data_IF_801535579727
#
_entry.id   IF_801535579727
#
_cell.length_a   1.000
_cell.length_b   1.000
_cell.length_c   1.000
_cell.angle_alpha   90.00
_cell.angle_beta   90.00
_cell.angle_gamma   90.00
#
_symmetry.space_group_name_H-M   'P 1'
#
loop_
_entity.id
_entity.type
_entity.pdbx_description
1 polymer ?
#
# COMPACT_ATOMS: atom_id res chain seq x y z
N UNK A 1 12.54 -23.88 21.58
CA UNK A 1 12.81 -22.38 20.30
C UNK A 1 12.02 -23.59 18.89
N UNK A 2 10.90 -23.00 18.72
CA UNK A 2 10.03 -24.02 17.12
C UNK A 2 11.40 -23.63 16.19
N UNK A 3 11.10 -24.46 15.65
CA UNK A 3 12.34 -24.34 14.30
C UNK A 3 11.74 -23.56 12.80
N UNK A 4 11.85 -22.93 13.04
CA UNK A 4 11.86 -22.08 11.50
C UNK A 4 12.03 -23.04 10.44
N UNK A 5 11.06 -23.99 10.20
CA UNK A 5 11.29 -24.94 8.84
C UNK A 5 11.16 -23.73 7.61
N UNK A 6 11.94 -24.30 6.94
CA UNK A 6 11.91 -23.44 5.33
C UNK A 6 10.92 -22.98 5.00
N UNK A 7 10.12 -23.95 4.88
CA UNK A 7 9.14 -24.55 4.16
C UNK A 7 8.08 -23.60 4.72
N UNK A 8 8.08 -23.17 5.80
CA UNK A 8 6.53 -22.99 6.56
C UNK A 8 6.80 -21.13 6.57
N UNK A 9 8.67 -20.94 6.25
CA UNK A 9 9.00 -19.51 5.84
C UNK A 9 8.63 -18.76 4.47
N UNK A 10 8.59 -20.14 3.87
CA UNK A 10 8.27 -19.59 2.30
C UNK A 10 7.09 -19.70 2.13
N UNK A 11 6.07 -20.20 2.91
CA UNK A 11 4.47 -20.52 3.11
C UNK A 11 4.17 -18.91 3.56
N UNK A 12 4.58 -18.27 4.49
CA UNK A 12 4.09 -16.97 5.22
C UNK A 12 4.68 -15.89 3.74
N UNK A 13 5.65 -16.44 3.29
CA UNK A 13 6.39 -15.27 2.48
C UNK A 13 4.99 -15.13 1.23
N UNK A 14 4.75 -15.97 0.86
CA UNK A 14 3.78 -16.00 -0.14
C UNK A 14 2.03 -15.53 0.13
N UNK A 15 1.66 -16.07 1.19
CA UNK A 15 0.55 -15.21 1.78
C UNK A 15 0.51 -13.78 1.99
N UNK A 16 1.98 -13.32 2.54
CA UNK A 16 2.15 -11.70 2.65
C UNK A 16 2.25 -11.43 1.07
N UNK A 17 2.68 -11.83 0.02
CA UNK A 17 3.19 -11.63 -0.93
C UNK A 17 1.69 -10.90 -1.67
N UNK A 18 0.27 -12.12 -1.78
CA UNK A 18 -0.54 -12.29 -1.70
C UNK A 18 -1.55 -11.09 -1.23
N UNK A 19 -1.09 -10.66 0.25
CA UNK A 19 -1.61 -9.65 0.64
C UNK A 19 -1.21 -8.04 0.45
N UNK A 20 0.19 -8.57 -0.09
CA UNK A 20 1.26 -6.92 -0.34
C UNK A 20 0.60 -6.78 -1.64
N UNK A 21 -0.28 -7.79 -2.59
CA UNK A 21 -0.56 -7.55 -4.09
C UNK A 21 -2.07 -6.63 -4.02
N UNK A 22 -3.18 -7.62 -2.63
CA UNK A 22 -4.36 -7.23 -2.22
C UNK A 22 -4.66 -5.91 -2.09
N UNK A 23 -3.17 -5.62 -1.07
CA UNK A 23 -3.20 -3.72 -0.76
C UNK A 23 -3.13 -2.61 -1.31
N UNK A 24 -2.15 -3.29 -2.38
CA UNK A 24 -1.28 -2.47 -3.68
C UNK A 24 -2.74 -1.85 -4.62
N UNK A 25 -3.78 -3.22 -5.15
CA UNK A 25 -4.75 -3.18 -5.48
C UNK A 25 -5.53 -2.07 -5.17
N UNK A 26 -5.70 -2.05 -3.64
CA UNK A 26 -7.12 -1.22 -3.06
C UNK A 26 -6.29 0.29 -3.28
N UNK A 27 -5.03 0.49 -2.73
CA UNK A 27 -4.23 1.68 -3.13
C UNK A 27 -4.42 2.55 -4.25
N UNK A 28 -4.44 1.00 -5.09
CA UNK A 28 -4.86 2.37 -6.37
C UNK A 28 -5.93 2.32 -6.91
N UNK A 29 -7.34 1.72 -6.37
CA UNK A 29 -8.34 2.19 -6.29
C UNK A 29 -8.67 3.43 -5.65
N UNK A 30 -8.50 3.36 -4.36
CA UNK A 30 -8.25 4.25 -3.42
C UNK A 30 -8.01 5.99 -4.32
N UNK A 31 -6.66 6.27 -4.82
CA UNK A 31 -6.30 6.80 -5.58
C UNK A 31 -7.14 7.64 -6.65
N UNK A 32 -7.81 6.71 -7.66
CA UNK A 32 -8.59 6.79 -8.59
C UNK A 32 -10.06 7.48 -7.70
N UNK A 33 -10.74 7.07 -7.02
CA UNK A 33 -11.40 7.52 -6.54
C UNK A 33 -11.26 9.30 -5.64
N UNK A 34 -9.81 9.47 -4.88
CA UNK A 34 -9.44 10.22 -4.81
C UNK A 34 -9.15 11.81 -5.75
N UNK A 35 -8.90 11.21 -6.84
CA UNK A 35 -8.54 11.92 -8.13
C UNK A 35 -10.30 12.47 -8.94
N UNK A 36 -11.28 11.74 -8.92
CA UNK A 36 -12.36 11.84 -8.84
C UNK A 36 -13.64 13.28 -7.85
N UNK A 37 -13.16 12.24 -6.94
CA UNK A 37 -13.16 13.61 -5.66
C UNK A 37 -12.69 14.71 -6.07
N UNK A 38 -11.60 15.10 -6.05
CA UNK A 38 -10.86 16.28 -6.61
C UNK A 38 -11.07 16.96 -7.71
N UNK A 39 -11.38 16.23 -9.10
CA UNK A 39 -12.23 16.86 -10.14
C UNK A 39 -13.80 17.36 -9.76
N UNK A 40 -14.57 16.54 -8.67
CA UNK A 40 -16.08 16.97 -8.33
C UNK A 40 -15.50 18.55 -7.88
N UNK A 41 -14.69 18.34 -6.68
CA UNK A 41 -14.73 19.29 -5.43
C UNK A 41 -14.16 20.70 -6.67
N UNK A 42 -13.45 20.39 -7.34
CA UNK A 42 -12.91 21.81 -8.85
C UNK A 42 -14.24 21.80 -9.03
N UNK A 43 -14.57 21.52 -9.29
CA UNK A 43 -16.36 21.52 -10.86
C UNK A 43 -17.24 22.55 -9.62
N UNK A 44 -17.13 22.26 -8.62
CA UNK A 44 -18.08 22.81 -7.17
C UNK A 44 -16.99 24.57 -7.33
N UNK A 45 -16.41 24.34 -7.09
CA UNK A 45 -15.36 25.48 -6.74
C UNK A 45 -15.80 26.52 -7.53
N UNK A 46 -15.17 26.12 -9.14
CA UNK A 46 -15.96 26.97 -9.98
C UNK A 46 -17.37 27.52 -9.86
N UNK A 47 -18.04 26.51 -9.76
CA UNK A 47 -19.61 27.14 -10.01
C UNK A 47 -19.63 27.53 -8.30
N UNK A 48 -19.20 27.84 -7.47
CA UNK A 48 -19.46 28.55 -6.43
C UNK A 48 -18.93 30.25 -6.44
N UNK A 49 -17.44 29.97 -7.24
CA UNK A 49 -16.82 31.18 -7.34
C UNK A 49 -17.73 32.33 -8.73
N UNK A 50 -18.55 31.38 -9.82
CA UNK A 50 -19.02 32.37 -10.48
C UNK A 50 -20.64 32.79 -10.24
N UNK A 51 -21.04 32.11 -8.85
CA UNK A 51 -22.29 32.44 -8.16
C UNK A 51 -22.63 33.29 -7.87
N UNK A 52 -23.98 34.35 -8.33
CA UNK A 52 -24.10 35.81 -7.55
C UNK A 52 -25.58 35.24 -6.76
N UNK A 53 -26.27 34.08 -6.34
CA UNK A 53 -27.56 34.29 -6.04
C UNK A 53 -26.82 32.95 -4.58
N UNK A 54 -27.69 34.17 -3.23
CA UNK A 54 -27.23 33.81 -2.00
C UNK A 54 -27.74 32.22 -1.79
N UNK A 55 -28.83 31.81 -2.11
CA UNK A 55 -29.52 30.74 -1.78
C UNK A 55 -28.75 29.68 -2.53
N UNK A 56 -28.09 29.67 -3.55
CA UNK A 56 -27.34 29.14 -5.14
C UNK A 56 -26.52 28.43 -4.23
N UNK A 57 -25.47 30.00 -3.38
CA UNK A 57 -24.36 29.58 -2.70
C UNK A 57 -24.46 28.80 -1.83
N UNK A 58 -25.22 29.21 -0.72
CA UNK A 58 -25.11 28.52 0.55
C UNK A 58 -25.07 27.14 0.37
N UNK A 59 -25.98 26.37 -1.12
CA UNK A 59 -26.28 24.61 -1.10
C UNK A 59 -25.28 24.73 -1.98
N UNK A 60 -24.32 25.06 -2.53
CA UNK A 60 -22.55 24.65 -2.99
C UNK A 60 -21.99 24.78 -2.31
N UNK A 61 -21.87 25.82 -0.95
CA UNK A 61 -21.40 25.59 0.11
C UNK A 61 -20.89 24.27 0.70
N UNK A 62 -22.59 23.81 0.97
CA UNK A 62 -22.51 22.70 1.90
C UNK A 62 -22.01 21.40 1.07
N UNK A 63 -22.41 21.32 -0.23
CA UNK A 63 -22.01 20.43 -1.23
C UNK A 63 -20.79 20.45 -1.16
N UNK A 64 -19.77 21.44 -1.20
CA UNK A 64 -18.64 21.23 -1.18
C UNK A 64 -17.98 20.64 0.11
N UNK A 65 -17.97 20.92 1.42
CA UNK A 65 -18.23 20.89 2.59
C UNK A 65 -18.05 19.06 2.51
N UNK A 66 -19.67 19.03 2.12
CA UNK A 66 -19.41 17.61 2.11
C UNK A 66 -18.29 16.46 1.26
N UNK A 67 -17.86 16.98 -0.27
CA UNK A 67 -17.02 16.69 -0.78
C UNK A 67 -15.63 16.59 0.12
N UNK A 68 -15.34 17.56 0.48
CA UNK A 68 -14.00 17.91 1.10
C UNK A 68 -13.96 17.24 2.08
N UNK A 69 -14.47 17.25 3.23
CA UNK A 69 -14.72 15.97 4.11
C UNK A 69 -14.69 14.29 4.00
N UNK A 70 -15.42 14.18 2.54
CA UNK A 70 -15.46 13.11 2.44
C UNK A 70 -13.87 12.44 1.54
N UNK A 71 -13.40 14.04 0.96
CA UNK A 71 -11.98 13.31 0.88
C UNK A 71 -11.03 13.05 1.26
N UNK A 72 -11.30 14.26 2.48
CA UNK A 72 -10.42 14.24 4.02
C UNK A 72 -10.65 12.53 4.06
N UNK A 73 -11.46 11.93 4.64
CA UNK A 73 -11.56 10.49 4.93
C UNK A 73 -10.99 9.78 3.91
N UNK A 74 -11.08 10.11 3.18
CA UNK A 74 -10.55 9.03 2.18
C UNK A 74 -8.92 8.85 1.72
N UNK A 75 -8.35 9.83 2.12
CA UNK A 75 -6.95 10.71 2.13
C UNK A 75 -6.33 9.68 3.66
N UNK A 76 -7.50 9.69 4.37
CA UNK A 76 -6.92 9.00 5.81
C UNK A 76 -6.66 7.32 5.66
N UNK A 77 -7.87 7.14 5.17
CA UNK A 77 -7.76 5.73 4.54
C UNK A 77 -6.62 5.19 3.60
N UNK A 78 -6.02 6.27 2.89
CA UNK A 78 -5.55 5.74 1.67
C UNK A 78 -4.09 6.12 2.70
N UNK A 79 -3.41 7.08 3.88
CA UNK A 79 -2.50 7.11 4.58
C UNK A 79 -2.52 5.62 5.32
N UNK A 80 -3.34 5.41 6.08
CA UNK A 80 -3.71 4.21 6.72
C UNK A 80 -3.15 2.60 5.68
N UNK A 81 -3.56 2.46 4.78
CA UNK A 81 -3.22 1.92 3.22
C UNK A 81 -1.51 1.78 3.22
N UNK A 82 -0.88 3.02 3.16
CA UNK A 82 0.33 2.80 2.97
C UNK A 82 1.10 2.41 4.34
N UNK A 83 0.79 2.83 5.50
CA UNK A 83 1.53 2.38 6.42
C UNK A 83 1.57 0.58 6.51
N UNK A 84 0.44 0.33 6.39
CA UNK A 84 0.49 -1.06 6.27
C UNK A 84 0.88 -1.78 5.46
N UNK A 85 1.13 -1.37 4.09
CA UNK A 85 2.18 -1.67 2.88
C UNK A 85 3.70 -1.91 3.15
N UNK A 86 3.74 -0.62 3.73
CA UNK A 86 5.51 -0.54 4.62
C UNK A 86 5.69 -1.51 5.18
N UNK A 87 4.78 -1.80 6.36
CA UNK A 87 5.22 -2.77 7.38
C UNK A 87 4.87 -4.06 6.68
N UNK A 88 4.26 -4.49 6.20
CA UNK A 88 4.29 -5.82 5.16
C UNK A 88 5.55 -5.85 4.52
N UNK A 89 6.20 -4.59 3.75
CA UNK A 89 7.33 -4.83 2.67
C UNK A 89 8.61 -5.17 3.93
N UNK A 90 8.58 -4.40 5.16
CA UNK A 90 9.46 -4.67 5.71
C UNK A 90 10.07 -5.90 6.53
N UNK A 91 8.46 -6.27 6.44
CA UNK A 91 8.20 -7.76 6.91
C UNK A 91 8.64 -9.14 5.85
N UNK A 92 8.29 -8.83 5.09
CA UNK A 92 8.46 -9.63 3.55
C UNK A 92 9.83 -9.71 3.28
N UNK A 93 11.12 -8.61 3.76
CA UNK A 93 12.63 -7.93 3.25
C UNK A 93 12.85 -8.76 4.61
N UNK A 94 11.96 -9.11 5.67
CA UNK A 94 13.04 -10.04 6.91
C UNK A 94 12.84 -11.31 6.69
N UNK A 95 11.87 -11.46 6.20
CA UNK A 95 11.61 -13.13 5.83
C UNK A 95 12.29 -13.61 4.82
N UNK A 96 12.67 -13.07 3.45
CA UNK A 96 13.63 -13.08 2.56
C UNK A 96 15.01 -12.85 3.10
N UNK A 97 15.52 -12.12 3.79
CA UNK A 97 16.63 -12.06 4.51
C UNK A 97 17.01 -13.68 5.51
N UNK A 98 15.53 -14.32 5.85
CA UNK A 98 15.71 -15.12 7.04
C UNK A 98 15.64 -16.78 5.99
N UNK A 99 15.11 -16.71 5.19
CA UNK A 99 15.12 -17.55 4.03
C UNK A 99 16.44 -18.34 3.46
N UNK A 100 17.42 -16.55 3.12
CA UNK A 100 18.46 -16.60 2.36
C UNK A 100 19.92 -17.31 3.37
N UNK A 101 19.53 -16.88 4.55
CA UNK A 101 20.26 -17.23 5.82
C UNK A 101 19.97 -18.77 5.76
N UNK A 102 19.30 -19.52 5.62
CA UNK A 102 19.08 -20.74 6.17
C UNK A 102 18.87 -21.73 4.55
N UNK A 103 19.06 -20.99 3.40
CA UNK A 103 19.93 -21.44 2.20
C UNK A 103 21.48 -22.05 2.40
N UNK A 104 21.82 -23.15 1.90
CA UNK A 104 22.71 -23.61 2.31
C UNK A 104 23.76 -22.97 1.27
N UNK A 105 24.64 -22.05 1.82
CA UNK A 105 26.06 -21.75 1.03
C UNK A 105 26.61 -23.13 0.97
N UNK A 106 26.61 -23.12 -0.80
CA UNK A 106 27.50 -24.12 -1.34
C UNK A 106 28.70 -25.36 -0.58
N UNK A 107 28.41 -25.95 -0.76
CA UNK A 107 30.02 -26.99 -0.03
C UNK A 107 31.06 -26.66 -0.34
N UNK A 108 31.73 -26.56 0.39
CA UNK A 108 32.93 -26.40 0.38
C UNK A 108 34.02 -27.78 0.00
N UNK A 109 33.85 -27.81 -1.62
CA UNK A 109 35.01 -28.94 -1.84
C UNK A 109 35.81 -28.97 -1.85
N UNK A 110 36.94 -28.86 -0.61
CA UNK A 110 38.41 -29.27 -0.83
C UNK A 110 38.81 -30.25 -1.79
N UNK A 111 39.20 -29.81 -2.98
CA UNK A 111 40.17 -30.76 -4.15
C UNK A 111 41.69 -30.74 -3.06
N UNK A 112 41.85 -31.85 -2.41
CA UNK A 112 43.36 -32.35 -2.98
C UNK A 112 43.97 -32.80 -4.16
N UNK A 113 45.04 -32.31 -4.76
CA UNK A 113 45.89 -32.36 -6.26
C UNK A 113 46.73 -33.43 -5.49
N UNK A 114 46.71 -34.54 -5.44
CA UNK A 114 47.40 -35.78 -5.62
C UNK A 114 48.83 -35.73 -6.76
N UNK A 115 49.22 -34.57 -6.15
CA UNK A 115 50.75 -34.67 -7.40
C UNK A 115 51.57 -35.86 -7.18
N UNK A 116 51.35 -36.81 -8.43
CA UNK A 116 52.25 -38.00 -8.61
C UNK A 116 53.29 -37.61 -9.21
#
# INVERSE_FOLDING_TARGET
MEGLNLEVLQKKEKELSDLYQKLKIERERLLEELKKLKEKEDKVYEKLSSTRDYMLYARLEVLLSNISEKRKQEEEKLKELEKKIRGLERELETIRKRIEFLKPKGEWKVVYETSQ
#
